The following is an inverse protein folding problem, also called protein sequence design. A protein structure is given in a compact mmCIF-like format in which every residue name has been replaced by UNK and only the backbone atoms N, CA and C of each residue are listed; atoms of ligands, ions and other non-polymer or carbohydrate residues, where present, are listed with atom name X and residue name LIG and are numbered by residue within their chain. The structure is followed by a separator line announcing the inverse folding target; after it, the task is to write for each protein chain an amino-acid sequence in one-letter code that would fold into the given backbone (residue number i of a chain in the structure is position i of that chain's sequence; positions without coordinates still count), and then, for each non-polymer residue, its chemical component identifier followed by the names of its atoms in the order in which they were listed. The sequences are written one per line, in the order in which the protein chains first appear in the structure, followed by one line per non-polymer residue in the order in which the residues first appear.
data_IF_687368165458
#
_entry.id   IF_687368165458
#
_cell.length_a   1.000
_cell.length_b   1.000
_cell.length_c   1.000
_cell.angle_alpha   90.00
_cell.angle_beta   90.00
_cell.angle_gamma   90.00
#
_symmetry.space_group_name_H-M   'P 1'
#
loop_
_entity.id
_entity.type
_entity.pdbx_description
1 polymer ?
#
# COMPACT_ATOMS: atom_id res chain seq x y z
N UNK A 1 14.67 73.18 -27.58
CA UNK A 1 14.81 71.88 -27.22
C UNK A 1 15.19 70.92 -27.88
N UNK A 2 16.32 70.86 -27.17
CA UNK A 2 17.08 69.66 -28.80
C UNK A 2 17.42 68.41 -27.47
N UNK A 3 17.66 67.02 -27.98
CA UNK A 3 18.46 66.43 -27.66
C UNK A 3 18.78 64.99 -28.09
N UNK A 4 19.70 63.97 -28.51
CA UNK A 4 20.20 63.61 -29.92
C UNK A 4 20.05 61.99 -29.59
N UNK A 5 19.93 61.33 -30.60
CA UNK A 5 20.56 59.85 -31.27
C UNK A 5 21.60 59.50 -30.29
N UNK A 6 21.82 57.92 -30.57
CA UNK A 6 21.88 57.10 -29.70
C UNK A 6 21.69 56.21 -30.80
N UNK A 7 22.93 55.77 -31.77
CA UNK A 7 22.79 54.38 -32.61
C UNK A 7 23.75 52.88 -31.61
N UNK A 8 23.26 52.32 -31.41
CA UNK A 8 24.02 51.02 -30.74
C UNK A 8 24.05 49.89 -32.17
N UNK A 9 24.53 49.52 -32.61
CA UNK A 9 25.03 49.19 -33.52
C UNK A 9 25.79 47.28 -32.78
N UNK A 10 24.84 46.53 -32.91
CA UNK A 10 25.21 45.75 -32.34
C UNK A 10 25.88 44.60 -33.39
N UNK A 11 27.13 44.30 -32.49
CA UNK A 11 28.27 43.16 -33.17
C UNK A 11 27.86 42.09 -33.05
N UNK A 12 27.66 41.42 -34.30
CA UNK A 12 27.30 39.67 -34.46
C UNK A 12 28.89 39.37 -34.64
N UNK A 13 28.70 38.65 -33.43
CA UNK A 13 30.19 37.95 -33.19
C UNK A 13 29.75 36.60 -34.06
N UNK A 14 30.37 36.34 -34.90
CA UNK A 14 30.22 35.19 -36.04
C UNK A 14 31.42 33.88 -35.34
N UNK A 15 30.32 32.99 -35.04
CA UNK A 15 31.45 31.81 -34.46
C UNK A 15 31.66 31.28 -35.89
N UNK A 16 32.80 30.95 -36.07
CA UNK A 16 33.52 30.24 -37.16
C UNK A 16 33.31 29.18 -37.49
N UNK A 17 33.04 28.60 -38.77
CA UNK A 17 32.36 27.13 -38.90
C UNK A 17 33.06 26.61 -38.61
N UNK A 18 33.20 25.28 -37.80
CA UNK A 18 33.61 24.14 -37.90
C UNK A 18 33.52 23.13 -38.74
N UNK A 19 34.69 22.91 -39.40
CA UNK A 19 34.71 22.10 -40.48
C UNK A 19 33.80 21.08 -40.24
N UNK A 20 32.43 20.46 -40.92
CA UNK A 20 32.24 19.02 -40.50
C UNK A 20 32.84 17.73 -41.07
N UNK A 21 33.77 17.15 -40.75
CA UNK A 21 34.53 15.81 -40.71
C UNK A 21 33.34 14.97 -39.45
N UNK A 22 33.03 14.33 -40.42
CA UNK A 22 32.16 13.15 -40.19
C UNK A 22 33.06 11.96 -39.30
N UNK A 23 32.60 11.67 -38.13
CA UNK A 23 32.99 10.49 -37.37
C UNK A 23 32.58 9.20 -37.87
N UNK A 24 33.47 8.37 -38.20
CA UNK A 24 33.34 6.61 -38.49
C UNK A 24 33.58 6.14 -37.55
N UNK A 25 32.85 5.05 -37.39
CA UNK A 25 33.36 3.77 -36.47
C UNK A 25 32.93 2.40 -37.35
N UNK A 26 34.30 1.88 -37.71
CA UNK A 26 34.37 0.73 -38.41
C UNK A 26 34.69 -0.29 -37.82
N UNK A 27 34.60 -1.86 -37.84
CA UNK A 27 34.78 -3.04 -37.22
C UNK A 27 34.16 -3.07 -35.66
N UNK A 28 32.59 -2.67 -35.54
CA UNK A 28 31.62 -2.46 -34.60
C UNK A 28 30.99 -4.30 -34.33
N UNK A 29 32.00 -4.85 -33.30
CA UNK A 29 31.76 -6.44 -32.97
C UNK A 29 31.62 -6.28 -31.77
N UNK A 30 30.47 -7.50 -31.12
CA UNK A 30 30.32 -7.64 -29.94
C UNK A 30 30.67 -9.29 -29.73
N UNK A 31 30.69 -9.54 -28.71
CA UNK A 31 30.99 -11.20 -28.22
C UNK A 31 30.59 -11.30 -26.39
N UNK A 32 29.86 -12.18 -26.52
CA UNK A 32 29.43 -12.53 -25.21
C UNK A 32 29.89 -13.96 -24.88
N UNK A 33 31.03 -13.95 -23.57
CA UNK A 33 31.83 -15.13 -23.02
C UNK A 33 31.23 -15.98 -21.66
N UNK A 34 30.86 -16.78 -21.68
CA UNK A 34 30.90 -17.69 -20.28
C UNK A 34 31.78 -17.59 -19.67
N UNK A 35 31.96 -18.23 -18.33
CA UNK A 35 32.80 -18.01 -17.19
C UNK A 35 34.32 -18.84 -17.68
N UNK A 36 33.97 -19.70 -18.65
CA UNK A 36 34.96 -20.83 -19.30
C UNK A 36 35.62 -20.57 -20.07
N UNK A 37 35.42 -18.86 -20.59
CA UNK A 37 35.94 -18.20 -21.85
C UNK A 37 35.29 -18.71 -23.06
N UNK A 38 34.49 -19.34 -22.73
CA UNK A 38 33.90 -20.03 -24.20
C UNK A 38 32.88 -18.59 -25.11
N UNK A 39 32.98 -18.56 -26.04
CA UNK A 39 32.50 -17.42 -26.96
C UNK A 39 31.05 -18.24 -27.09
N UNK A 40 30.05 -17.72 -26.82
CA UNK A 40 28.73 -18.06 -27.47
C UNK A 40 28.06 -17.27 -28.17
N UNK A 41 28.18 -16.24 -28.75
CA UNK A 41 27.37 -15.51 -29.72
C UNK A 41 28.89 -14.32 -29.88
N UNK A 42 29.31 -14.09 -31.43
CA UNK A 42 30.43 -12.95 -31.31
C UNK A 42 29.29 -12.90 -33.12
N UNK A 43 29.00 -11.47 -33.24
CA UNK A 43 28.70 -10.73 -34.70
C UNK A 43 29.00 -9.31 -34.90
N UNK A 44 28.74 -9.34 -36.11
CA UNK A 44 29.24 -7.30 -36.53
C UNK A 44 27.92 -6.75 -36.46
N UNK A 45 27.90 -6.04 -36.02
CA UNK A 45 27.11 -4.93 -35.75
C UNK A 45 26.58 -3.73 -36.87
N UNK A 46 25.55 -3.80 -37.93
CA UNK A 46 25.21 -2.51 -38.37
C UNK A 46 24.51 -1.31 -37.62
N UNK A 47 25.27 -0.70 -37.34
CA UNK A 47 24.99 0.83 -36.70
C UNK A 47 23.21 1.21 -36.94
N UNK A 48 22.40 1.61 -36.14
CA UNK A 48 21.40 1.99 -36.36
C UNK A 48 20.36 1.46 -37.39
N UNK A 49 20.73 -0.28 -37.52
CA UNK A 49 19.37 -0.84 -37.58
C UNK A 49 18.01 -1.01 -37.16
N UNK A 50 17.08 -1.10 -38.20
CA UNK A 50 15.33 -1.02 -38.37
C UNK A 50 15.36 -1.67 -37.16
N UNK A 51 16.01 -3.25 -37.25
CA UNK A 51 15.40 -4.49 -36.24
C UNK A 51 16.85 -4.44 -35.36
N UNK A 52 16.90 -3.92 -33.77
CA UNK A 52 18.45 -4.14 -33.75
C UNK A 52 17.87 -6.09 -33.05
N UNK A 53 19.69 -6.27 -32.79
CA UNK A 53 19.28 -7.91 -32.33
C UNK A 53 19.01 -7.51 -30.89
N UNK A 54 18.40 -8.74 -30.26
CA UNK A 54 18.56 -8.73 -28.84
C UNK A 54 19.53 -10.03 -28.59
N UNK A 55 20.04 -9.44 -27.36
CA UNK A 55 20.65 -10.25 -26.53
C UNK A 55 20.48 -10.77 -25.35
N UNK A 56 20.93 -12.09 -24.99
CA UNK A 56 20.18 -12.33 -23.33
C UNK A 56 21.69 -12.54 -22.80
N UNK A 57 21.65 -11.61 -22.00
CA UNK A 57 22.97 -12.00 -20.93
C UNK A 57 22.18 -12.98 -19.53
N UNK A 58 23.23 -14.23 -19.25
CA UNK A 58 23.27 -14.41 -17.60
C UNK A 58 24.04 -14.05 -16.61
N UNK A 59 23.80 -14.21 -15.47
CA UNK A 59 24.36 -13.89 -14.55
C UNK A 59 25.81 -13.62 -14.36
N UNK A 60 26.63 -14.98 -14.88
CA UNK A 60 27.99 -15.07 -14.90
C UNK A 60 28.60 -14.72 -16.51
N UNK A 61 27.73 -13.85 -17.44
CA UNK A 61 28.21 -13.82 -18.58
C UNK A 61 28.89 -12.47 -18.77
N UNK A 62 29.69 -12.34 -19.89
CA UNK A 62 30.55 -11.24 -20.04
C UNK A 62 30.08 -10.77 -21.05
N UNK A 63 30.26 -9.42 -21.81
CA UNK A 63 29.56 -8.43 -22.85
C UNK A 63 31.11 -7.78 -23.22
N UNK A 64 31.40 -8.10 -24.01
CA UNK A 64 32.69 -7.26 -24.85
C UNK A 64 32.34 -7.11 -25.88
N UNK A 65 32.39 -5.35 -26.35
CA UNK A 65 32.00 -4.21 -27.05
C UNK A 65 33.49 -3.96 -27.85
N UNK A 66 33.61 -4.22 -28.96
CA UNK A 66 35.12 -3.49 -29.65
C UNK A 66 34.72 -3.01 -31.02
N UNK A 67 35.47 -1.68 -31.26
CA UNK A 67 35.13 -0.98 -32.50
C UNK A 67 36.73 -0.09 -32.73
N UNK A 68 36.15 0.81 -33.84
CA UNK A 68 37.76 1.77 -33.96
C UNK A 68 37.20 2.94 -34.56
N UNK A 69 37.30 3.76 -34.43
CA UNK A 69 36.78 5.47 -34.63
C UNK A 69 38.03 5.68 -35.08
N UNK A 70 37.70 5.84 -36.36
CA UNK A 70 38.49 6.79 -37.63
C UNK A 70 37.54 8.40 -37.82
N UNK A 71 38.89 9.13 -38.56
CA UNK A 71 38.19 10.05 -39.12
C UNK A 71 38.25 9.83 -40.58
N UNK A 72 37.34 10.98 -41.06
CA UNK A 72 36.84 11.26 -42.45
C UNK A 72 38.23 10.64 -43.64
N UNK A 73 39.51 11.25 -42.91
CA UNK A 73 41.15 10.68 -43.62
C UNK A 73 41.53 9.55 -43.23
N UNK A 74 40.63 8.56 -42.47
CA UNK A 74 41.24 6.91 -42.11
C UNK A 74 41.97 6.76 -41.31
N UNK A 75 42.14 8.04 -40.21
CA UNK A 75 43.24 7.89 -39.15
C UNK A 75 42.30 7.82 -37.87
N UNK A 76 42.99 6.82 -37.34
CA UNK A 76 42.17 6.14 -35.87
C UNK A 76 42.61 7.52 -34.95
N UNK A 77 41.08 7.89 -34.28
CA UNK A 77 41.06 9.26 -33.41
C UNK A 77 40.80 8.72 -32.35
N UNK A 78 41.30 9.43 -30.86
CA UNK A 78 40.99 9.08 -29.97
C UNK A 78 39.86 10.26 -29.67
N UNK A 79 38.37 9.92 -29.16
CA UNK A 79 37.33 10.64 -28.64
C UNK A 79 38.04 11.34 -27.60
N UNK A 80 37.29 12.37 -27.03
CA UNK A 80 37.10 13.37 -25.28
C UNK A 80 35.76 12.47 -25.01
N UNK A 81 34.82 11.83 -25.26
CA UNK A 81 34.18 11.20 -24.59
C UNK A 81 33.66 10.03 -25.17
N UNK A 82 33.69 9.11 -24.67
CA UNK A 82 33.42 7.47 -25.06
C UNK A 82 32.34 6.87 -24.19
N UNK A 83 31.26 6.70 -23.97
CA UNK A 83 30.37 6.26 -23.46
C UNK A 83 29.68 5.32 -23.54
N UNK A 84 29.10 3.84 -23.15
CA UNK A 84 28.26 3.46 -24.00
C UNK A 84 26.37 3.52 -22.97
N UNK A 85 25.86 3.94 -23.44
CA UNK A 85 24.60 4.27 -22.92
C UNK A 85 23.20 2.87 -22.50
N UNK A 86 22.65 2.87 -21.79
CA UNK A 86 21.79 1.14 -21.08
C UNK A 86 20.82 2.30 -20.87
N UNK A 87 19.56 2.08 -21.98
CA UNK A 87 18.24 3.09 -21.46
C UNK A 87 17.27 1.70 -21.38
N UNK A 88 16.19 1.95 -20.07
CA UNK A 88 15.37 1.25 -20.25
C UNK A 88 14.07 2.33 -20.46
N UNK A 89 13.10 1.54 -21.71
CA UNK A 89 12.20 2.15 -21.77
C UNK A 89 10.98 2.22 -21.34
N UNK A 90 10.41 1.49 -20.52
CA UNK A 90 9.81 1.09 -19.49
C UNK A 90 9.66 2.13 -18.13
N UNK A 91 10.78 1.93 -17.65
CA UNK A 91 11.20 3.11 -16.02
C UNK A 91 11.65 4.40 -16.62
N UNK A 92 12.32 4.28 -18.02
CA UNK A 92 12.99 5.66 -18.24
C UNK A 92 14.46 5.88 -17.45
N UNK A 93 14.70 5.15 -16.61
CA UNK A 93 15.74 5.06 -16.27
C UNK A 93 17.41 4.81 -17.35
N UNK A 94 18.32 5.29 -17.55
CA UNK A 94 19.56 5.37 -17.68
C UNK A 94 20.82 5.23 -17.32
N UNK A 95 21.39 4.41 -17.86
CA UNK A 95 22.84 3.82 -17.41
C UNK A 95 23.75 4.41 -18.06
N UNK A 96 24.80 5.15 -17.72
CA UNK A 96 26.26 5.24 -18.57
C UNK A 96 27.03 5.26 -18.37
N UNK A 97 27.92 4.35 -18.96
CA UNK A 97 29.40 3.62 -19.12
C UNK A 97 30.38 4.01 -19.43
N UNK A 98 30.90 4.90 -18.88
CA UNK A 98 32.38 5.30 -19.45
C UNK A 98 33.14 4.15 -19.58
N UNK A 99 34.19 4.17 -20.71
CA UNK A 99 35.35 3.63 -21.40
C UNK A 99 36.52 4.42 -22.05
N UNK A 100 37.59 3.48 -21.72
CA UNK A 100 38.36 4.75 -22.62
C UNK A 100 39.08 4.09 -24.12
N UNK A 101 38.85 4.37 -25.12
CA UNK A 101 39.07 4.63 -26.08
C UNK A 101 40.63 5.00 -26.79
N UNK A 102 41.67 3.77 -27.04
CA UNK A 102 43.31 4.15 -26.89
C UNK A 102 43.28 5.15 -28.31
N UNK A 103 44.53 5.94 -27.98
CA UNK A 103 45.30 7.02 -28.67
C UNK A 103 45.30 6.41 -30.61
N UNK A 104 44.94 5.04 -30.94
CA UNK A 104 44.86 4.34 -32.14
C UNK A 104 43.40 4.54 -32.68
N UNK A 105 42.49 4.95 -31.90
CA UNK A 105 41.08 4.90 -31.87
C UNK A 105 40.54 3.59 -32.03
N UNK A 106 41.39 2.55 -31.60
CA UNK A 106 40.50 1.18 -30.82
C UNK A 106 39.72 1.53 -29.75
N UNK A 107 38.08 1.19 -29.29
CA UNK A 107 37.33 1.04 -28.17
C UNK A 107 37.31 -0.42 -27.55
N UNK A 108 37.70 -0.56 -26.30
CA UNK A 108 37.14 -1.95 -26.37
C UNK A 108 36.50 -1.65 -24.74
N UNK A 109 35.26 -2.04 -24.55
CA UNK A 109 34.35 -2.14 -23.71
C UNK A 109 34.33 -3.69 -23.35
N UNK A 110 33.93 -3.46 -21.59
CA UNK A 110 33.82 -4.57 -21.11
C UNK A 110 33.16 -4.97 -20.25
N UNK A 111 31.58 -5.55 -19.83
CA UNK A 111 30.47 -5.60 -18.89
C UNK A 111 30.76 -6.74 -18.53
N UNK A 112 30.61 -7.20 -17.38
CA UNK A 112 30.54 -8.10 -16.70
C UNK A 112 29.84 -8.62 -15.57
N UNK A 113 28.56 -9.53 -15.40
CA UNK A 113 27.68 -9.40 -14.89
C UNK A 113 27.65 -10.80 -13.98
N UNK A 114 28.79 -10.31 -13.49
CA UNK A 114 29.44 -11.09 -11.56
C UNK A 114 29.55 -10.41 -11.12
N UNK A 115 30.04 -8.89 -11.49
CA UNK A 115 30.17 -7.78 -10.61
C UNK A 115 29.35 -6.68 -11.44
N UNK A 116 28.29 -6.39 -11.68
CA UNK A 116 27.84 -5.50 -12.39
C UNK A 116 27.83 -3.91 -12.16
N UNK A 117 28.28 -3.11 -12.86
CA UNK A 117 28.66 -1.35 -12.46
C UNK A 117 27.34 -1.25 -11.94
N UNK A 118 27.65 -0.02 -10.55
CA UNK A 118 26.52 0.40 -10.27
C UNK A 118 25.83 1.66 -11.34
N UNK A 119 26.11 1.91 -11.90
CA UNK A 119 25.45 2.64 -13.02
C UNK A 119 24.38 2.15 -13.91
N UNK A 120 24.45 0.57 -13.98
CA UNK A 120 23.38 -0.01 -14.48
C UNK A 120 21.74 0.58 -14.60
N UNK A 121 21.06 0.28 -14.83
CA UNK A 121 20.02 1.08 -14.99
C UNK A 121 19.34 -0.94 -13.95
N UNK A 122 18.32 -0.68 -13.42
CA UNK A 122 18.20 -1.58 -12.08
C UNK A 122 16.66 -2.27 -12.80
N UNK A 123 16.68 -3.74 -13.53
CA UNK A 123 15.91 -4.45 -14.31
C UNK A 123 15.36 -5.41 -13.34
N UNK A 124 13.68 -5.16 -12.77
CA UNK A 124 13.14 -5.97 -12.04
C UNK A 124 11.88 -6.55 -12.80
N UNK A 125 11.98 -5.98 -14.59
CA UNK A 125 11.18 -6.88 -15.36
C UNK A 125 12.06 -7.59 -16.55
N UNK A 126 11.72 -8.47 -16.84
CA UNK A 126 13.38 -8.97 -18.00
C UNK A 126 12.56 -8.11 -19.54
N UNK A 127 12.77 -7.40 -19.62
CA UNK A 127 12.42 -5.86 -20.58
C UNK A 127 14.09 -5.36 -21.28
N UNK A 128 13.62 -5.56 -22.54
CA UNK A 128 14.97 -5.50 -23.46
C UNK A 128 15.32 -3.96 -23.29
N UNK A 129 16.41 -3.78 -23.11
CA UNK A 129 17.25 -1.99 -22.55
C UNK A 129 18.20 -2.06 -23.73
N UNK A 130 17.79 -0.82 -24.08
CA UNK A 130 18.43 -0.07 -25.82
C UNK A 130 20.07 0.17 -25.29
N UNK A 131 21.13 -0.28 -26.04
CA UNK A 131 22.68 -0.05 -25.82
C UNK A 131 22.43 0.89 -27.70
N UNK A 132 22.99 2.18 -26.88
CA UNK A 132 23.70 3.21 -27.82
C UNK A 132 24.61 3.64 -27.58
N UNK A 133 25.66 3.72 -28.24
CA UNK A 133 26.86 4.05 -28.79
C UNK A 133 27.23 5.89 -28.47
N UNK A 134 27.98 6.19 -27.33
CA UNK A 134 28.05 8.04 -27.81
C UNK A 134 29.33 8.21 -27.97
N UNK A 135 29.93 9.11 -28.44
CA UNK A 135 31.24 9.21 -28.59
C UNK A 135 31.19 10.75 -29.02
N UNK A 136 31.95 11.96 -28.77
CA UNK A 136 32.19 13.67 -28.68
C UNK A 136 33.55 13.47 -28.60
N UNK A 137 34.25 14.51 -30.20
CA UNK A 137 35.61 14.78 -29.92
C UNK A 137 35.34 16.59 -30.91
N UNK A 138 36.15 17.42 -30.36
CA UNK A 138 35.81 19.03 -30.96
C UNK A 138 36.77 18.55 -31.31
N UNK A 139 36.73 18.97 -32.96
CA UNK A 139 35.45 20.00 -33.82
C UNK A 139 34.53 18.89 -34.37
N UNK A 140 34.84 17.88 -34.17
CA UNK A 140 33.71 16.63 -35.11
C UNK A 140 32.21 16.60 -34.24
N UNK A 141 31.35 16.43 -35.22
CA UNK A 141 29.97 16.40 -34.28
C UNK A 141 30.01 15.37 -33.55
N UNK A 142 28.83 15.23 -32.51
CA UNK A 142 28.74 14.36 -31.96
C UNK A 142 28.05 13.03 -32.53
N UNK A 143 28.47 11.88 -32.13
CA UNK A 143 27.90 10.78 -32.91
C UNK A 143 27.00 9.64 -31.62
N UNK A 144 25.79 9.78 -32.30
CA UNK A 144 25.22 8.48 -31.16
C UNK A 144 24.75 7.81 -31.82
N UNK A 145 25.25 5.93 -31.93
CA UNK A 145 24.90 4.91 -32.78
C UNK A 145 24.04 4.20 -31.46
N UNK A 146 22.57 3.78 -32.22
CA UNK A 146 22.00 2.77 -31.36
C UNK A 146 22.52 1.03 -31.83
N UNK A 147 23.02 0.72 -31.21
CA UNK A 147 23.53 -1.15 -31.21
C UNK A 147 22.61 -1.85 -31.80
N UNK A 148 21.93 -2.18 -30.70
CA UNK A 148 21.27 -3.81 -30.33
C UNK A 148 20.74 -3.44 -28.46
N UNK A 149 20.29 -4.40 -28.19
CA UNK A 149 18.92 -4.47 -27.27
C UNK A 149 19.58 -5.46 -26.39
N UNK A 150 20.04 -5.34 -24.75
CA UNK A 150 20.15 -6.37 -23.71
C UNK A 150 18.95 -6.26 -23.02
N UNK A 151 19.05 -7.85 -22.52
CA UNK A 151 18.55 -8.48 -21.92
C UNK A 151 19.03 -8.82 -20.84
N UNK A 152 18.86 -8.06 -19.19
CA UNK A 152 19.91 -8.13 -18.22
C UNK A 152 19.21 -8.97 -17.50
N UNK A 153 19.79 -10.22 -16.54
CA UNK A 153 19.26 -10.79 -15.70
C UNK A 153 18.44 -9.98 -14.54
N UNK A 154 17.93 -10.42 -13.96
CA UNK A 154 16.51 -9.77 -13.07
C UNK A 154 17.51 -9.35 -11.92
N UNK A 155 17.12 -7.87 -11.44
CA UNK A 155 17.86 -7.18 -10.15
C UNK A 155 16.64 -6.87 -9.49
N UNK A 156 17.21 -6.66 -8.20
CA UNK A 156 16.52 -5.94 -7.33
C UNK A 156 16.09 -4.57 -7.80
N UNK A 157 15.00 -3.82 -7.53
CA UNK A 157 14.35 -2.84 -8.24
C UNK A 157 15.01 -1.46 -7.30
N UNK A 158 15.13 -0.58 -8.28
CA UNK A 158 15.57 0.87 -7.61
C UNK A 158 15.06 1.37 -6.30
N UNK A 159 16.00 1.47 -5.68
CA UNK A 159 16.06 1.85 -4.10
C UNK A 159 14.63 3.05 -3.78
N UNK A 160 13.98 2.47 -2.98
CA UNK A 160 12.66 3.74 -3.33
C UNK A 160 13.72 4.69 -2.51
N UNK A 161 12.94 6.18 -2.81
CA UNK A 161 13.83 7.24 -1.60
C UNK A 161 12.86 7.29 -0.60
N UNK A 162 13.24 7.25 0.46
CA UNK A 162 12.36 7.09 2.01
C UNK A 162 11.89 8.30 2.28
N UNK A 163 11.89 9.81 1.22
CA UNK A 163 10.75 10.69 1.27
C UNK A 163 9.50 10.43 0.18
N UNK A 164 9.70 9.22 -0.82
CA UNK A 164 9.01 9.73 -1.71
C UNK A 164 7.08 9.68 -1.95
N UNK A 165 6.96 9.04 -0.11
CA UNK A 165 6.21 9.11 0.21
C UNK A 165 5.14 10.44 0.28
N UNK A 166 6.03 11.02 0.51
CA UNK A 166 5.67 12.66 0.56
C UNK A 166 5.06 13.28 -0.29
N UNK A 167 5.52 12.56 -1.84
CA UNK A 167 4.54 13.03 -2.84
C UNK A 167 3.70 12.39 -4.16
N UNK A 168 3.23 11.39 -3.09
CA UNK A 168 2.29 10.81 -3.90
C UNK A 168 1.26 10.80 -2.56
N UNK A 169 -0.43 10.58 -3.00
CA UNK A 169 -1.02 10.29 -2.59
C UNK A 169 -1.17 9.23 -1.87
N UNK A 170 -0.81 9.49 -0.42
CA UNK A 170 -0.98 7.89 0.19
C UNK A 170 -2.47 7.35 0.35
N UNK A 171 -2.19 5.68 0.44
CA UNK A 171 -3.25 4.82 0.63
C UNK A 171 -4.38 4.92 1.42
N UNK A 172 -5.76 4.99 1.20
CA UNK A 172 -6.35 5.41 2.39
C UNK A 172 -6.73 4.22 3.07
N UNK A 173 -7.25 4.65 4.16
CA UNK A 173 -7.48 4.30 5.80
C UNK A 173 -8.68 3.78 6.01
N UNK A 174 -8.94 2.52 6.41
CA UNK A 174 -10.25 2.19 7.05
C UNK A 174 -10.25 1.72 8.14
N UNK A 175 -10.82 2.16 9.18
CA UNK A 175 -11.21 1.62 10.35
C UNK A 175 -11.92 0.61 10.18
N UNK A 176 -10.92 -0.96 10.58
CA UNK A 176 -11.98 -2.05 10.96
C UNK A 176 -12.35 -2.34 12.34
N UNK A 177 -13.89 -2.23 12.23
CA UNK A 177 -14.66 -2.44 13.50
C UNK A 177 -14.65 -4.11 13.90
N UNK A 178 -14.50 -4.10 15.49
CA UNK A 178 -14.65 -5.47 15.86
C UNK A 178 -16.19 -6.37 15.50
N UNK A 179 -15.95 -7.59 15.40
CA UNK A 179 -17.23 -8.34 14.89
C UNK A 179 -18.23 -8.46 16.21
N UNK A 180 -19.22 -8.18 15.27
CA UNK A 180 -20.64 -8.15 15.91
C UNK A 180 -20.34 -9.77 17.54
N UNK A 181 -20.75 -9.99 18.56
CA UNK A 181 -21.00 -11.30 18.79
C UNK A 181 -21.83 -11.94 18.81
N UNK A 182 -21.74 -13.54 18.75
CA UNK A 182 -22.26 -14.06 18.42
C UNK A 182 -23.39 -14.51 19.42
N UNK A 183 -24.94 -14.28 19.47
CA UNK A 183 -26.06 -14.26 19.90
C UNK A 183 -26.63 -15.73 19.80
N UNK A 184 -27.19 -16.70 20.75
CA UNK A 184 -27.67 -17.98 20.60
C UNK A 184 -29.00 -17.95 19.62
N UNK A 185 -29.58 -19.36 19.31
CA UNK A 185 -30.50 -18.80 18.14
C UNK A 185 -31.95 -19.05 19.47
N UNK A 186 -33.07 -18.42 18.87
CA UNK A 186 -34.10 -17.91 19.72
C UNK A 186 -35.19 -19.02 19.68
N UNK A 187 -35.06 -20.05 19.43
CA UNK A 187 -35.56 -21.42 20.13
C UNK A 187 -34.96 -21.70 21.19
N UNK A 188 -32.94 -21.96 20.94
CA UNK A 188 -32.89 -22.36 22.26
C UNK A 188 -32.99 -21.50 23.44
N UNK A 189 -33.14 -19.99 23.25
CA UNK A 189 -33.50 -18.99 23.92
C UNK A 189 -34.43 -18.98 24.78
N UNK A 190 -35.90 -19.53 24.21
CA UNK A 190 -37.29 -19.53 24.41
C UNK A 190 -37.22 -21.13 25.29
N UNK A 191 -36.47 -21.89 25.46
CA UNK A 191 -36.40 -23.44 25.54
C UNK A 191 -36.17 -23.17 27.16
N UNK A 192 -34.95 -22.48 27.27
CA UNK A 192 -34.24 -22.24 28.32
C UNK A 192 -35.27 -21.03 28.99
N UNK A 193 -35.65 -19.87 29.05
CA UNK A 193 -36.75 -19.53 29.47
C UNK A 193 -38.23 -20.04 29.73
N UNK A 194 -39.07 -21.33 29.07
CA UNK A 194 -40.08 -22.02 28.95
C UNK A 194 -39.86 -22.87 30.39
N UNK A 195 -37.93 -23.50 30.49
CA UNK A 195 -37.22 -24.44 32.01
C UNK A 195 -37.97 -23.45 32.80
N UNK A 196 -37.02 -22.34 32.70
CA UNK A 196 -37.38 -21.45 33.97
C UNK A 196 -38.60 -21.18 34.55
N UNK A 197 -39.62 -20.91 33.62
CA UNK A 197 -40.82 -20.75 34.09
C UNK A 197 -41.78 -21.73 34.41
N UNK A 198 -41.35 -23.01 34.07
CA UNK A 198 -42.38 -24.46 34.62
C UNK A 198 -42.65 -24.52 36.08
N UNK A 199 -41.29 -24.70 37.15
CA UNK A 199 -41.09 -24.66 38.10
C UNK A 199 -42.63 -23.74 38.81
N UNK A 200 -42.77 -22.73 38.57
CA UNK A 200 -43.58 -21.78 39.03
C UNK A 200 -45.34 -22.40 38.44
N UNK A 201 -45.43 -22.07 36.98
CA UNK A 201 -46.41 -23.54 36.46
C UNK A 201 -47.03 -24.49 37.27
N UNK A 202 -45.86 -25.11 37.75
CA UNK A 202 -46.11 -26.48 38.43
C UNK A 202 -46.82 -25.86 39.72
N UNK A 203 -46.34 -25.10 40.34
CA UNK A 203 -46.83 -24.54 41.57
C UNK A 203 -47.59 -24.19 41.42
N UNK A 204 -48.09 -23.14 40.69
CA UNK A 204 -49.20 -22.92 40.09
C UNK A 204 -50.61 -23.64 40.50
N UNK A 205 -50.46 -24.64 39.62
CA UNK A 205 -51.24 -26.11 39.46
C UNK A 205 -51.51 -26.51 40.64
N UNK A 206 -50.64 -26.99 41.31
CA UNK A 206 -50.34 -27.92 42.50
C UNK A 206 -51.30 -26.81 43.81
N UNK A 207 -51.20 -25.52 43.71
CA UNK A 207 -52.20 -24.77 44.63
C UNK A 207 -53.14 -24.96 43.91
N UNK A 208 -53.79 -24.83 42.57
CA UNK A 208 -55.30 -24.83 42.46
C UNK A 208 -55.81 -26.41 42.72
N UNK A 209 -55.33 -27.22 42.86
CA UNK A 209 -55.71 -28.74 43.18
C UNK A 209 -56.03 -28.64 44.66
N UNK A 210 -54.81 -27.79 45.47
CA UNK A 210 -54.74 -28.05 47.15
C UNK A 210 -56.32 -27.19 47.20
N UNK A 211 -56.40 -26.35 47.03
CA UNK A 211 -57.33 -25.35 46.88
C UNK A 211 -57.84 -24.89 48.66
N UNK A 212 -56.75 -24.17 49.07
CA UNK A 212 -56.32 -23.44 50.61
C UNK A 212 -57.33 -22.51 50.48
N UNK A 213 -58.43 -22.99 51.92
CA UNK A 213 -59.49 -21.81 52.14
C UNK A 213 -58.38 -20.53 52.39
N UNK A 214 -58.96 -19.60 51.25
CA UNK A 214 -58.26 -18.14 51.12
C UNK A 214 -59.71 -17.48 51.77
N UNK A 215 -59.70 -16.77 52.99
CA UNK A 215 -60.32 -16.03 53.99
C UNK A 215 -60.11 -14.54 53.44
N UNK A 216 -59.11 -14.32 52.66
CA UNK A 216 -58.83 -12.59 52.51
C UNK A 216 -59.85 -11.66 51.98
N UNK A 217 -60.66 -12.29 51.68
CA UNK A 217 -61.84 -11.81 50.71
C UNK A 217 -62.90 -10.91 52.11
N UNK A 218 -62.93 -11.29 53.15
CA UNK A 218 -63.63 -10.72 54.15
C UNK A 218 -63.35 -9.46 55.10
N UNK A 219 -62.26 -8.98 54.70
CA UNK A 219 -61.01 -8.12 55.38
C UNK A 219 -60.91 -6.66 54.65
N UNK A 220 -61.42 -5.80 54.18
CA UNK A 220 -61.59 -4.10 53.66
C UNK A 220 -59.66 -3.99 54.11
N UNK A 221 -59.28 -3.91 55.21
CA UNK A 221 -58.27 -3.82 56.00
C UNK A 221 -56.65 -4.71 55.04
N UNK A 222 -57.12 -6.22 55.12
CA UNK A 222 -56.36 -7.30 54.34
C UNK A 222 -56.26 -6.84 53.05
N UNK A 223 -57.30 -6.73 52.17
CA UNK A 223 -57.18 -6.14 51.15
C UNK A 223 -56.36 -4.46 50.76
N UNK A 224 -56.37 -4.38 51.28
CA UNK A 224 -55.64 -2.37 50.98
C UNK A 224 -54.46 -2.76 51.18
N UNK A 225 -53.86 -3.84 52.38
CA UNK A 225 -52.24 -3.92 52.69
C UNK A 225 -52.03 -4.94 51.19
N UNK A 226 -52.95 -5.83 50.84
CA UNK A 226 -51.99 -6.92 49.44
C UNK A 226 -52.44 -6.04 48.47
N UNK A 227 -53.00 -5.01 48.14
CA UNK A 227 -53.20 -3.95 47.22
C UNK A 227 -51.63 -3.30 47.19
N UNK A 228 -51.75 -3.09 48.33
CA UNK A 228 -49.68 -1.73 48.30
C UNK A 228 -48.76 -2.42 48.16
N UNK A 229 -48.74 -4.22 48.46
CA UNK A 229 -47.82 -4.90 48.05
C UNK A 229 -47.79 -5.63 46.65
N UNK A 230 -49.06 -5.31 46.09
CA UNK A 230 -48.88 -5.95 44.25
C UNK A 230 -48.75 -4.54 43.76
N UNK A 231 -48.96 -3.27 44.52
CA UNK A 231 -48.27 -2.01 43.70
C UNK A 231 -47.17 -1.79 44.09
N UNK A 232 -46.26 -2.05 44.97
CA UNK A 232 -44.83 -2.50 44.97
C UNK A 232 -44.05 -3.52 43.86
N UNK A 233 -44.55 -4.47 43.96
CA UNK A 233 -43.80 -5.66 42.82
C UNK A 233 -44.34 -4.36 41.25
N UNK A 234 -44.84 -4.09 41.21
CA UNK A 234 -45.52 -3.12 39.84
C UNK A 234 -44.40 -1.89 40.00
N UNK A 235 -44.07 -1.49 40.85
CA UNK A 235 -43.23 -0.52 40.64
C UNK A 235 -42.14 -0.73 40.46
N UNK A 236 -41.62 -2.38 40.92
CA UNK A 236 -40.05 -2.61 40.90
C UNK A 236 -40.20 -3.29 39.65
N UNK A 237 -41.41 -3.47 38.54
CA UNK A 237 -41.37 -4.27 37.43
C UNK A 237 -41.26 -2.82 36.38
N UNK A 238 -41.61 -2.00 36.80
CA UNK A 238 -42.34 -0.64 36.12
C UNK A 238 -40.83 0.04 36.21
N UNK A 239 -39.63 -0.11 37.10
CA UNK A 239 -38.48 0.11 37.29
C UNK A 239 -37.46 -0.49 36.18
N UNK A 240 -37.81 -2.02 36.67
CA UNK A 240 -37.20 -2.24 35.05
C UNK A 240 -37.50 -2.16 33.70
N UNK A 241 -38.28 -1.35 33.56
CA UNK A 241 -38.87 -1.13 32.32
C UNK A 241 -38.18 0.22 31.73
N UNK A 242 -38.60 1.32 32.40
CA UNK A 242 -38.58 2.63 32.53
C UNK A 242 -37.91 3.57 33.36
N UNK A 243 -37.93 3.35 34.79
CA UNK A 243 -37.98 4.43 35.58
C UNK A 243 -36.50 4.42 36.34
N UNK A 244 -36.19 5.78 36.50
CA UNK A 244 -34.78 6.38 37.41
C UNK A 244 -34.80 6.04 38.39
N UNK A 245 -33.39 5.58 39.07
CA UNK A 245 -33.11 5.30 40.59
C UNK A 245 -33.73 6.24 41.26
N UNK A 246 -34.05 7.26 41.03
CA UNK A 246 -34.45 8.52 42.34
C UNK A 246 -35.36 8.61 42.22
N UNK A 247 -36.37 7.75 41.07
CA UNK A 247 -37.49 8.15 41.06
C UNK A 247 -38.21 6.70 41.77
N UNK A 248 -38.07 5.81 41.60
CA UNK A 248 -38.40 4.66 42.37
C UNK A 248 -37.71 4.75 43.62
N UNK A 249 -36.86 5.11 44.01
CA UNK A 249 -36.66 5.35 45.60
C UNK A 249 -38.04 6.87 46.08
N UNK A 250 -37.90 7.94 45.39
CA UNK A 250 -39.09 8.94 45.95
C UNK A 250 -40.39 8.21 45.78
N UNK A 251 -41.10 7.43 44.83
CA UNK A 251 -42.40 6.51 44.53
C UNK A 251 -42.30 5.58 45.49
N UNK A 252 -41.24 4.61 45.91
CA UNK A 252 -41.50 3.70 46.89
C UNK A 252 -40.95 4.29 48.38
N UNK A 253 -40.15 5.46 48.58
CA UNK A 253 -40.97 6.12 50.02
C UNK A 253 -42.44 6.74 50.01
N UNK A 254 -42.99 7.21 49.21
CA UNK A 254 -44.11 7.36 48.98
C UNK A 254 -45.57 6.08 49.46
N UNK A 255 -44.83 4.87 48.73
CA UNK A 255 -45.77 3.54 48.86
C UNK A 255 -45.30 2.84 50.22
N UNK A 256 -44.58 3.41 50.55
CA UNK A 256 -43.66 2.78 51.50
C UNK A 256 -44.34 2.98 53.14
N UNK A 257 -44.11 4.36 53.20
CA UNK A 257 -44.96 4.93 54.06
C UNK A 257 -46.38 4.46 54.54
N UNK A 258 -47.80 4.36 53.13
CA UNK A 258 -48.72 4.24 52.94
C UNK A 258 -48.87 2.42 53.17
N UNK A 259 -47.99 1.56 52.72
CA UNK A 259 -47.61 0.12 53.14
C UNK A 259 -48.08 -0.29 54.73
N UNK A 260 -46.57 0.66 55.42
CA UNK A 260 -46.75 0.77 56.37
C UNK A 260 -48.00 0.86 57.63
N UNK A 261 -48.81 1.81 57.17
CA UNK A 261 -49.68 1.99 57.58
C UNK A 261 -50.91 0.64 57.34
N UNK A 262 -50.93 0.53 56.44
CA UNK A 262 -52.29 -0.79 55.37
C UNK A 262 -51.77 -1.57 56.85
N UNK A 263 -50.02 -2.24 57.11
CA UNK A 263 -49.82 -2.86 56.99
C UNK A 263 -49.96 -3.40 58.35
N UNK A 264 -49.92 -2.26 59.18
CA UNK A 264 -50.23 -2.26 60.74
C UNK A 264 -51.37 -2.34 61.26
N UNK A 265 -52.61 -2.02 60.14
CA UNK A 265 -53.72 -1.95 60.37
C UNK A 265 -54.34 -3.05 60.25
N UNK A 266 -54.21 -3.79 59.05
CA UNK A 266 -54.32 -5.17 58.90
C UNK A 266 -53.68 -6.71 59.48
N UNK A 267 -52.10 -5.88 60.45
CA UNK A 267 -51.79 -7.19 61.09
C UNK A 267 -52.63 -7.16 62.49
N UNK A 268 -52.94 -5.75 63.04
CA UNK A 268 -53.52 -6.06 64.21
C UNK A 268 -55.03 -6.41 63.98
N UNK A 269 -55.74 -6.15 63.01
CA UNK A 269 -57.22 -6.61 62.97
C UNK A 269 -57.11 -8.15 62.80
N UNK A 270 -56.68 -8.62 62.31
CA UNK A 270 -55.80 -10.16 62.17
C UNK A 270 -55.75 -10.67 63.55
N UNK A 271 -55.00 -10.34 64.94
CA UNK A 271 -54.23 -10.21 65.84
C UNK A 271 -55.85 -10.86 67.12
N UNK A 272 -56.72 -9.95 66.46
CA UNK A 272 -58.16 -9.76 66.82
C UNK A 272 -59.44 -10.89 66.67
N UNK A 273 -59.08 -11.94 65.61
CA UNK A 273 -59.63 -12.73 65.18
C UNK A 273 -59.71 -14.38 64.91
N UNK A 274 -58.47 -14.54 65.95
CA UNK A 274 -58.10 -15.90 66.19
C UNK A 274 -58.51 -15.85 67.91
#
# INVERSE_FOLDING_TARGET
MKLPTASFAAVLVAIAGLSNADLQVKSLKFSVQTPSSDIITADTLTPNSSEPPTLVLSNADTFKLSFTVEDEKGNGVQPVQSMLRVWDEESGEDGLLPFKVSATGKGRFELNMRRPPPQLPPTPTATPLNVTLLLALPPHAPLSLHLLQLQLPLSEPAPIHPEDHLYHPQPELFHTFRPDERVPPRVVSLLGAGAVGAPWLVLLLLLGNLRPSLSFASSPKLLLFLTTLAAFEGLLVTYWVQLNLGQVLLYGAALGSLTVIAGVSALNARKFAL
#
